data_IF_047790304097
#
_entry.id   IF_047790304097
#
_cell.length_a   1.000
_cell.length_b   1.000
_cell.length_c   1.000
_cell.angle_alpha   90.00
_cell.angle_beta   90.00
_cell.angle_gamma   90.00
#
_symmetry.space_group_name_H-M   'P 1'
#
loop_
_entity.id
_entity.type
_entity.pdbx_description
1 polymer ?
#
# COMPACT_ATOMS: atom_id res chain seq x y z
N UNK A 1 29.45 -18.89 7.19
CA UNK A 1 28.57 -19.39 6.52
C UNK A 1 27.49 -17.70 6.96
N UNK A 2 27.73 -16.83 6.06
CA UNK A 2 27.31 -15.36 5.96
C UNK A 2 26.67 -14.81 4.77
N UNK A 3 26.96 -16.23 4.00
CA UNK A 3 26.23 -15.33 2.43
C UNK A 3 25.49 -15.36 1.83
N UNK A 4 24.13 -16.69 2.82
CA UNK A 4 22.80 -16.72 2.34
C UNK A 4 22.18 -15.99 2.64
N UNK A 5 22.63 -15.75 4.09
CA UNK A 5 21.44 -14.96 5.18
C UNK A 5 21.48 -13.71 4.22
N UNK A 6 22.69 -13.18 3.74
CA UNK A 6 22.40 -11.90 3.14
C UNK A 6 21.21 -11.96 1.69
N UNK A 7 21.57 -12.48 1.12
CA UNK A 7 20.70 -12.76 -0.07
C UNK A 7 19.65 -13.35 0.34
N UNK A 8 19.03 -13.74 1.01
CA UNK A 8 17.94 -14.21 1.42
C UNK A 8 17.15 -13.09 1.74
N UNK A 9 17.69 -11.94 2.63
CA UNK A 9 17.49 -10.69 2.81
C UNK A 9 16.93 -9.75 2.17
N UNK A 10 17.83 -10.03 0.76
CA UNK A 10 17.93 -8.83 -0.33
C UNK A 10 16.09 -9.41 -1.16
N UNK A 11 16.04 -10.90 -1.55
CA UNK A 11 15.21 -11.43 -1.81
C UNK A 11 14.16 -10.76 -1.16
N UNK A 12 13.65 -10.81 0.12
CA UNK A 12 13.01 -11.16 0.93
C UNK A 12 11.89 -9.48 0.74
N UNK A 13 13.15 -8.29 0.45
CA UNK A 13 12.79 -7.19 0.80
C UNK A 13 12.30 -6.59 -0.62
N UNK A 14 13.09 -7.01 -1.75
CA UNK A 14 12.10 -6.82 -3.37
C UNK A 14 11.13 -7.71 -3.09
N UNK A 15 10.92 -8.90 -2.54
CA UNK A 15 9.36 -9.21 -2.81
C UNK A 15 7.92 -8.69 -1.69
N UNK A 16 8.90 -7.99 -1.11
CA UNK A 16 7.54 -7.43 0.30
C UNK A 16 7.58 -6.20 -0.71
N UNK A 17 8.45 -5.46 -1.41
CA UNK A 17 7.99 -4.14 -2.41
C UNK A 17 7.31 -4.37 -3.67
N UNK A 18 7.36 -5.60 -4.29
CA UNK A 18 6.30 -6.08 -5.33
C UNK A 18 4.99 -6.21 -4.75
N UNK A 19 4.68 -6.96 -3.40
CA UNK A 19 3.52 -6.78 -2.66
C UNK A 19 2.94 -5.76 -2.28
N UNK A 20 3.20 -4.74 -1.90
CA UNK A 20 2.63 -3.64 -1.73
C UNK A 20 2.47 -2.56 -2.74
N UNK A 21 3.29 -2.68 -3.68
CA UNK A 21 2.91 -2.15 -5.18
C UNK A 21 1.69 -2.84 -5.84
N UNK A 22 1.69 -4.20 -5.84
CA UNK A 22 0.73 -4.98 -6.39
C UNK A 22 -0.82 -4.50 -5.55
N UNK A 23 -0.90 -4.60 -4.34
CA UNK A 23 -1.81 -3.87 -3.14
C UNK A 23 -2.35 -2.56 -3.85
N UNK A 24 -1.51 -1.42 -3.70
CA UNK A 24 -1.69 -0.77 -4.43
C UNK A 24 -2.54 -0.77 -5.83
N UNK A 25 -1.91 -0.96 -6.49
CA UNK A 25 -2.39 -1.43 -8.31
C UNK A 25 -4.06 -1.80 -8.24
N UNK A 26 -4.16 -2.94 -7.58
CA UNK A 26 -5.25 -3.78 -6.78
C UNK A 26 -6.37 -2.76 -6.67
N UNK A 27 -6.12 -1.42 -5.29
CA UNK A 27 -7.03 -0.96 -4.74
C UNK A 27 -7.30 0.65 -6.07
N UNK A 28 -5.90 0.61 -7.04
CA UNK A 28 -6.40 1.71 -7.93
C UNK A 28 -7.16 0.97 -9.02
N UNK A 29 -7.25 -0.27 -9.79
CA UNK A 29 -8.14 -0.72 -10.63
C UNK A 29 -9.33 -1.05 -10.17
N UNK A 30 -9.69 -1.30 -8.92
CA UNK A 30 -11.04 -1.18 -8.39
C UNK A 30 -11.48 0.47 -8.25
N UNK A 31 -10.80 0.83 -7.80
CA UNK A 31 -11.10 2.90 -8.08
C UNK A 31 -11.45 3.48 -9.44
N UNK A 32 -10.78 2.78 -10.44
CA UNK A 32 -11.02 3.21 -11.63
C UNK A 32 -12.21 2.82 -12.66
N UNK A 33 -12.38 1.19 -12.19
CA UNK A 33 -13.49 0.95 -12.62
C UNK A 33 -14.59 1.37 -12.11
N UNK A 34 -14.60 1.63 -10.77
CA UNK A 34 -15.95 1.92 -9.92
C UNK A 34 -16.38 3.12 -10.17
N UNK A 35 -15.39 4.16 -10.38
CA UNK A 35 -15.29 6.14 -10.80
C UNK A 35 -15.99 5.76 -12.70
N UNK A 36 -15.36 4.64 -13.27
CA UNK A 36 -15.88 4.74 -14.57
C UNK A 36 -17.21 4.15 -14.74
N UNK A 37 -17.51 3.39 -13.85
CA UNK A 37 -19.03 2.86 -13.73
C UNK A 37 -20.33 3.94 -13.22
N UNK A 38 -19.46 4.43 -12.38
CA UNK A 38 -20.17 5.77 -12.03
C UNK A 38 -20.29 7.03 -12.89
N UNK A 39 -19.47 6.98 -13.66
CA UNK A 39 -19.63 7.96 -14.84
C UNK A 39 -20.66 7.17 -15.63
N UNK A 40 -20.85 5.74 -15.97
CA UNK A 40 -21.83 5.53 -17.11
C UNK A 40 -23.17 5.75 -16.68
N UNK A 41 -23.17 5.26 -15.64
CA UNK A 41 -24.23 5.62 -14.53
C UNK A 41 -24.92 7.16 -14.69
N UNK A 42 -24.33 8.19 -13.86
CA UNK A 42 -24.27 9.58 -14.58
C UNK A 42 -24.57 9.90 -15.93
N UNK A 43 -24.26 9.60 -16.71
CA UNK A 43 -24.44 9.66 -18.53
C UNK A 43 -25.66 9.18 -18.45
N UNK A 44 -26.24 7.77 -18.66
CA UNK A 44 -27.47 7.39 -18.51
C UNK A 44 -28.63 8.05 -17.36
N UNK A 45 -28.15 8.60 -16.41
CA UNK A 45 -29.50 8.84 -15.69
C UNK A 45 -30.01 10.31 -16.09
N UNK A 46 -28.97 11.34 -16.05
CA UNK A 46 -28.62 12.56 -15.94
C UNK A 46 -28.27 13.49 -16.87
N UNK A 47 -27.44 13.05 -17.82
CA UNK A 47 -26.84 13.40 -19.36
C UNK A 47 -25.58 14.34 -18.75
N UNK A 48 -25.19 13.93 -17.70
CA UNK A 48 -24.31 14.59 -16.61
C UNK A 48 -24.67 15.90 -16.64
N UNK A 49 -26.26 16.13 -16.52
CA UNK A 49 -27.03 17.57 -15.74
C UNK A 49 -26.32 17.53 -14.09
N UNK A 50 -25.73 16.69 -13.67
CA UNK A 50 -25.53 17.03 -12.29
C UNK A 50 -24.53 15.67 -11.84
N UNK A 51 -23.42 16.01 -12.31
CA UNK A 51 -21.85 15.57 -12.36
C UNK A 51 -21.63 15.41 -10.43
N UNK A 52 -22.72 14.31 -9.79
CA UNK A 52 -22.32 14.23 -8.57
C UNK A 52 -21.39 12.50 -8.08
N UNK A 53 -20.88 12.29 -9.42
CA UNK A 53 -19.91 11.30 -9.26
C UNK A 53 -18.35 12.06 -9.06
N UNK A 54 -18.38 13.38 -9.25
CA UNK A 54 -17.20 14.14 -8.79
C UNK A 54 -16.84 13.83 -7.77
N UNK A 55 -17.55 13.98 -6.62
CA UNK A 55 -17.82 14.21 -5.46
C UNK A 55 -17.34 12.72 -4.65
N UNK A 56 -18.01 12.00 -5.30
CA UNK A 56 -17.55 10.59 -5.17
C UNK A 56 -16.07 10.24 -5.25
N UNK A 57 -15.65 10.62 -6.63
CA UNK A 57 -14.19 10.65 -7.13
C UNK A 57 -13.45 11.57 -6.75
N UNK A 58 -13.30 12.41 -5.81
CA UNK A 58 -12.82 13.47 -4.77
C UNK A 58 -12.26 12.75 -3.68
N UNK A 59 -13.68 12.26 -2.74
CA UNK A 59 -13.92 11.86 -1.50
C UNK A 59 -12.79 10.41 -1.64
N UNK A 60 -13.46 9.56 -2.69
CA UNK A 60 -12.12 8.46 -2.73
C UNK A 60 -10.48 8.53 -3.42
N UNK A 61 -10.58 9.60 -4.08
CA UNK A 61 -9.21 9.87 -4.95
C UNK A 61 -8.06 10.36 -3.77
N UNK A 62 -8.74 11.37 -2.75
CA UNK A 62 -7.78 11.46 -1.87
C UNK A 62 -7.52 10.12 -1.16
N UNK A 63 -8.01 9.21 -0.48
CA UNK A 63 -7.53 8.38 0.03
C UNK A 63 -6.48 7.32 -1.26
N UNK A 64 -6.92 7.32 -2.17
CA UNK A 64 -5.67 6.62 -2.93
C UNK A 64 -4.82 7.19 -3.49
N UNK A 65 -4.79 8.58 -3.21
CA UNK A 65 -4.07 9.38 -2.99
C UNK A 65 -2.73 9.17 -1.94
N UNK A 66 -3.37 9.16 -0.85
CA UNK A 66 -2.56 9.03 -0.27
C UNK A 66 -2.01 7.61 0.30
N UNK A 67 -2.69 6.72 -0.18
CA UNK A 67 -2.11 5.31 -0.20
C UNK A 67 -1.01 5.22 -1.58
N UNK A 68 -1.61 5.73 -2.36
CA UNK A 68 0.14 6.48 -3.35
C UNK A 68 1.35 6.70 -3.24
N UNK A 69 0.65 8.11 -2.22
CA UNK A 69 2.25 8.69 -1.60
C UNK A 69 3.01 7.41 -0.39
N UNK A 70 2.03 6.95 0.17
CA UNK A 70 2.55 5.71 0.86
C UNK A 70 3.63 4.72 0.22
N UNK A 71 2.82 3.83 -0.58
CA UNK A 71 3.62 3.18 -1.45
C UNK A 71 4.52 3.41 -2.51
N UNK A 72 4.50 4.80 -3.03
CA UNK A 72 5.92 5.24 -3.82
C UNK A 72 6.71 5.98 -2.85
N UNK A 73 7.04 6.47 -1.65
CA UNK A 73 7.33 6.43 -1.03
C UNK A 73 7.61 7.83 -0.90
N UNK A 74 6.88 8.86 -1.83
CA UNK A 74 7.25 10.27 -2.56
C UNK A 74 7.90 11.16 -1.19
N UNK A 75 7.52 10.81 0.15
CA UNK A 75 7.84 11.86 0.68
C UNK A 75 9.56 11.14 1.43
N UNK A 76 10.68 11.87 0.71
CA UNK A 76 11.98 11.19 1.33
C UNK A 76 12.35 11.08 2.69
N UNK A 77 11.73 12.31 3.21
CA UNK A 77 11.62 12.38 5.36
C UNK A 77 10.95 11.29 5.76
N UNK A 78 9.96 10.28 5.37
CA UNK A 78 8.93 9.91 6.15
C UNK A 78 9.46 8.30 6.73
N UNK A 79 9.74 7.57 5.80
CA UNK A 79 9.28 6.47 5.42
C UNK A 79 10.76 5.31 6.18
N UNK A 80 11.90 5.88 5.42
CA UNK A 80 12.85 4.79 5.62
C UNK A 80 12.87 4.17 6.95
N UNK A 81 13.33 5.08 7.78
CA UNK A 81 13.73 4.43 8.88
C UNK A 81 12.73 3.77 10.14
N UNK A 82 11.65 4.62 10.01
CA UNK A 82 11.19 4.25 11.25
C UNK A 82 10.21 2.92 10.49
N UNK A 83 9.89 2.80 9.40
CA UNK A 83 9.45 1.62 8.81
C UNK A 83 11.00 0.02 9.25
N UNK A 84 12.13 0.14 8.75
CA UNK A 84 13.26 -0.52 9.46
C UNK A 84 13.29 -0.80 10.54
N UNK A 85 13.01 0.69 11.11
CA UNK A 85 13.38 0.47 13.03
C UNK A 85 11.98 -0.77 13.26
N UNK A 86 10.60 -0.42 13.23
CA UNK A 86 9.67 -0.81 13.74
C UNK A 86 9.73 -2.94 12.96
N UNK A 87 10.00 -2.89 11.80
CA UNK A 87 10.48 -4.12 11.32
C UNK A 87 11.45 -4.62 12.13
N UNK A 88 12.44 -4.15 12.35
CA UNK A 88 13.91 -5.18 13.35
C UNK A 88 13.45 -4.86 14.60
N UNK A 89 12.27 -3.90 15.26
CA UNK A 89 11.79 -4.34 16.33
C UNK A 89 10.93 -6.17 16.73
N UNK A 90 9.92 -5.64 15.55
CA UNK A 90 8.99 -7.09 15.48
C UNK A 90 10.07 -8.41 15.88
N UNK A 91 10.91 -8.39 14.74
CA UNK A 91 11.41 -9.55 14.79
C UNK A 91 12.37 -9.49 16.05
N UNK A 92 13.37 -8.58 16.64
CA UNK A 92 13.56 -9.03 17.86
C UNK A 92 12.77 -9.38 18.92
N UNK A 93 11.61 -8.84 19.12
CA UNK A 93 10.39 -9.57 19.89
C UNK A 93 9.86 -10.74 19.65
N UNK A 94 10.03 -11.22 18.40
CA UNK A 94 9.99 -12.75 18.32
C UNK A 94 10.76 -13.64 18.57
N UNK A 95 11.94 -13.52 18.26
CA UNK A 95 13.06 -14.04 18.79
C UNK A 95 13.60 -14.04 20.30
N UNK A 96 12.84 -13.05 20.79
CA UNK A 96 13.13 -13.09 22.68
C UNK A 96 12.16 -13.84 22.71
N UNK A 97 10.57 -13.77 22.36
CA UNK A 97 9.44 -14.73 23.10
C UNK A 97 9.86 -15.81 22.71
N UNK A 98 10.17 -16.35 21.70
CA UNK A 98 10.89 -17.54 21.48
C UNK A 98 11.64 -18.41 22.11
N UNK A 99 12.51 -17.82 22.13
CA UNK A 99 13.67 -17.92 23.36
C UNK A 99 13.42 -18.09 24.86
N UNK A 100 12.57 -17.21 25.20
CA UNK A 100 12.07 -17.52 26.61
C UNK A 100 11.07 -18.78 26.72
N UNK A 101 10.35 -19.38 25.86
CA UNK A 101 9.65 -20.68 25.72
C UNK A 101 9.94 -21.64 25.58
N UNK A 102 11.60 -21.91 25.59
CA UNK A 102 12.54 -23.00 25.62
C UNK A 102 13.44 -23.60 26.74
N UNK A 103 13.44 -22.41 27.86
CA UNK A 103 13.70 -22.16 29.22
C UNK A 103 12.90 -23.06 30.21
#
# INVERSE_FOLDING_TARGET
METENNKDNKYFKAKQRVAEIKKFYTSLMFYIVFIAALAGLNYYVNELRHPWFLWAAFGWGIGIFFQALKTFRWAPFIGKDWEEKKMKQFMEEEEKKTKNNWD
#
